data_IF_465790778303
#
_entry.id   IF_465790778303
#
_cell.length_a   1.000
_cell.length_b   1.000
_cell.length_c   1.000
_cell.angle_alpha   90.00
_cell.angle_beta   90.00
_cell.angle_gamma   90.00
#
_symmetry.space_group_name_H-M   'P 1'
#
loop_
_entity.id
_entity.type
_entity.pdbx_description
1 polymer ?
#
# COMPACT_ATOMS: atom_id res chain seq x y z
N UNK A 1 9.19 -7.36 -8.30
CA UNK A 1 10.03 -8.03 -9.52
C UNK A 1 9.38 -8.12 -10.40
N UNK A 2 9.23 -8.13 -12.24
CA UNK A 2 8.61 -8.06 -12.93
C UNK A 2 9.01 -9.32 -14.23
N UNK A 3 7.99 -10.02 -14.71
CA UNK A 3 8.47 -10.32 -15.66
C UNK A 3 7.83 -9.93 -17.18
N UNK A 4 8.31 -10.01 -18.20
CA UNK A 4 8.51 -10.40 -19.31
C UNK A 4 8.85 -11.22 -20.09
N UNK A 5 7.58 -11.32 -21.34
CA UNK A 5 7.69 -11.28 -22.47
C UNK A 5 8.84 -11.72 -23.43
N UNK A 6 9.50 -12.64 -23.60
CA UNK A 6 10.58 -12.64 -24.93
C UNK A 6 10.43 -10.85 -26.12
N UNK A 7 9.21 -11.57 -26.81
CA UNK A 7 8.93 -10.28 -27.39
C UNK A 7 9.01 -8.99 -26.91
N UNK A 8 8.99 -8.67 -25.59
CA UNK A 8 9.34 -7.07 -25.65
C UNK A 8 10.39 -7.25 -24.98
N UNK A 9 11.54 -7.45 -24.93
CA UNK A 9 12.86 -7.37 -25.05
C UNK A 9 13.58 -7.11 -25.69
N UNK A 10 12.55 -6.47 -27.08
CA UNK A 10 13.69 -5.99 -27.84
C UNK A 10 13.73 -4.06 -27.61
N UNK A 11 14.62 -3.38 -28.41
CA UNK A 11 13.90 -2.22 -28.69
C UNK A 11 12.67 -1.78 -28.28
N UNK A 12 11.79 -1.96 -27.52
CA UNK A 12 10.81 -0.96 -26.83
C UNK A 12 11.23 0.13 -26.23
N UNK A 13 9.86 1.14 -26.13
CA UNK A 13 9.83 1.79 -25.56
C UNK A 13 9.68 1.36 -23.85
N UNK A 14 9.51 0.55 -23.57
CA UNK A 14 8.81 -0.34 -22.34
C UNK A 14 10.33 -0.58 -21.57
N UNK A 15 10.96 -1.36 -22.84
CA UNK A 15 12.56 -1.84 -22.18
C UNK A 15 13.48 -0.59 -22.24
N UNK A 16 13.90 -0.17 -23.03
CA UNK A 16 14.47 1.21 -23.66
C UNK A 16 14.27 2.21 -22.11
N UNK A 17 12.71 2.55 -21.56
CA UNK A 17 12.51 3.05 -20.77
C UNK A 17 12.30 2.58 -19.02
N UNK A 18 11.35 2.33 -19.14
CA UNK A 18 10.97 2.01 -17.47
C UNK A 18 11.68 0.35 -17.10
N UNK A 19 11.51 -0.04 -17.67
CA UNK A 19 12.57 -1.51 -17.63
C UNK A 19 13.81 -1.19 -17.24
N UNK A 20 14.81 -0.67 -18.02
CA UNK A 20 15.96 -0.45 -18.20
C UNK A 20 16.22 0.64 -16.89
N UNK A 21 15.01 1.66 -16.39
CA UNK A 21 15.28 2.45 -15.09
C UNK A 21 15.18 1.02 -14.00
N UNK A 22 13.97 0.69 -14.03
CA UNK A 22 13.95 -0.67 -12.96
C UNK A 22 15.43 -2.00 -12.66
N UNK A 23 15.93 -2.28 -14.00
CA UNK A 23 16.91 -3.09 -14.24
C UNK A 23 18.54 -2.11 -13.24
N UNK A 24 18.34 -0.94 -13.40
CA UNK A 24 19.67 0.08 -12.97
C UNK A 24 20.04 0.09 -10.91
N UNK A 25 18.27 -0.37 -10.61
CA UNK A 25 17.66 -0.17 -9.15
C UNK A 25 18.43 -1.84 -8.31
N UNK A 26 18.12 -2.58 -9.45
CA UNK A 26 18.15 -4.01 -9.20
C UNK A 26 18.15 -5.03 -9.97
N UNK A 27 19.20 -5.19 -10.79
CA UNK A 27 19.40 -6.25 -12.14
C UNK A 27 18.61 -7.23 -12.34
N UNK A 28 18.53 -7.94 -11.23
CA UNK A 28 17.52 -9.07 -10.93
C UNK A 28 16.20 -8.98 -10.99
N UNK A 29 15.43 -7.61 -10.83
CA UNK A 29 13.92 -7.10 -10.69
C UNK A 29 13.16 -7.27 -12.01
N UNK A 30 13.80 -7.62 -13.23
CA UNK A 30 13.46 -7.86 -14.30
C UNK A 30 13.55 -9.32 -14.98
N UNK A 31 12.87 -10.52 -15.21
CA UNK A 31 13.13 -11.65 -15.72
C UNK A 31 12.31 -11.35 -16.90
N UNK A 32 13.01 -12.41 -17.97
CA UNK A 32 12.82 -12.68 -19.14
C UNK A 32 12.10 -13.87 -19.57
N UNK A 33 10.74 -14.36 -19.68
CA UNK A 33 11.10 -15.86 -20.28
C UNK A 33 9.92 -15.85 -21.25
N UNK A 34 10.21 -16.99 -22.49
CA UNK A 34 9.72 -16.90 -23.88
C UNK A 34 8.39 -17.29 -23.90
N UNK A 35 7.20 -16.58 -23.25
CA UNK A 35 5.93 -16.89 -23.49
C UNK A 35 5.59 -16.22 -24.63
N UNK A 36 4.07 -16.44 -25.15
CA UNK A 36 3.22 -15.40 -26.20
C UNK A 36 2.09 -14.89 -26.00
N UNK A 37 2.22 -13.66 -25.04
CA UNK A 37 1.28 -12.77 -24.23
C UNK A 37 -0.29 -13.39 -25.52
N UNK A 38 -0.27 -13.25 -26.59
CA UNK A 38 -1.05 -13.45 -27.46
C UNK A 38 -1.84 -15.05 -27.54
N UNK A 39 -1.10 -16.08 -27.16
CA UNK A 39 -1.26 -17.50 -26.69
C UNK A 39 -1.28 -18.06 -25.91
N UNK A 40 -1.87 -17.77 -24.72
CA UNK A 40 -1.55 -17.91 -23.64
C UNK A 40 -1.76 -19.29 -22.91
N UNK A 41 -2.74 -20.37 -24.18
CA UNK A 41 -2.75 -21.80 -24.38
C UNK A 41 -0.84 -22.45 -24.47
N UNK A 42 -0.40 -21.54 -25.34
CA UNK A 42 1.20 -22.17 -25.52
C UNK A 42 1.62 -22.16 -24.42
N UNK A 43 1.55 -21.72 -23.10
CA UNK A 43 2.58 -21.42 -22.16
C UNK A 43 2.53 -22.92 -21.82
N UNK A 44 3.68 -23.54 -21.96
CA UNK A 44 4.07 -24.98 -21.25
C UNK A 44 4.03 -24.78 -19.78
N UNK A 45 3.86 -25.86 -19.09
CA UNK A 45 3.29 -26.08 -17.66
C UNK A 45 4.79 -25.80 -16.89
N UNK A 46 5.61 -26.36 -17.68
CA UNK A 46 6.80 -26.21 -17.23
C UNK A 46 7.95 -24.71 -16.96
N UNK A 47 7.14 -24.33 -17.95
CA UNK A 47 7.34 -22.60 -17.75
C UNK A 47 6.92 -22.00 -16.91
N UNK A 48 5.62 -22.30 -15.95
CA UNK A 48 5.11 -21.87 -15.33
C UNK A 48 5.58 -22.52 -14.32
N UNK A 49 6.16 -23.47 -14.15
CA UNK A 49 6.81 -23.86 -12.65
C UNK A 49 7.94 -23.84 -12.77
N UNK A 50 8.82 -22.97 -13.87
CA UNK A 50 10.31 -21.72 -13.52
C UNK A 50 9.68 -20.77 -12.88
N UNK A 51 8.77 -19.67 -13.42
CA UNK A 51 8.22 -18.82 -12.78
C UNK A 51 7.82 -18.29 -11.69
N UNK A 52 7.07 -19.46 -11.23
CA UNK A 52 6.41 -20.08 -10.09
C UNK A 52 7.75 -20.09 -9.01
N UNK A 53 8.83 -21.35 -9.36
CA UNK A 53 9.87 -21.00 -9.10
C UNK A 53 10.90 -19.97 -8.31
N UNK A 54 10.83 -19.01 -9.64
CA UNK A 54 11.60 -17.64 -9.19
C UNK A 54 10.92 -16.79 -8.07
N UNK A 55 9.45 -16.65 -8.63
CA UNK A 55 8.82 -16.26 -7.52
C UNK A 55 9.19 -16.38 -6.28
N UNK A 56 8.85 -17.95 -5.49
CA UNK A 56 8.86 -18.91 -4.30
C UNK A 56 9.98 -18.21 -4.15
N UNK A 57 11.50 -18.53 -4.68
CA UNK A 57 12.82 -17.85 -4.23
C UNK A 57 13.18 -16.78 -3.93
N UNK A 58 12.32 -15.89 -4.69
CA UNK A 58 12.47 -14.46 -4.43
C UNK A 58 11.98 -13.91 -3.31
N UNK A 59 10.60 -14.97 -2.54
CA UNK A 59 10.05 -14.40 -1.47
C UNK A 59 10.79 -14.76 -0.59
N UNK A 60 11.07 -16.11 -0.86
CA UNK A 60 12.10 -16.89 0.43
C UNK A 60 13.44 -15.85 0.80
N UNK A 61 13.95 -15.43 -0.14
CA UNK A 61 14.99 -14.07 -0.15
C UNK A 61 14.84 -13.05 1.25
N UNK A 62 13.57 -12.91 0.95
CA UNK A 62 13.01 -11.60 1.60
C UNK A 62 13.44 -11.63 2.99
N UNK A 63 13.84 -10.76 4.13
CA UNK A 63 13.79 -10.59 5.33
C UNK A 63 12.11 -11.02 6.20
N UNK A 64 12.11 -11.80 6.79
CA UNK A 64 10.52 -12.57 7.64
C UNK A 64 10.09 -11.47 8.43
N UNK A 65 11.15 -10.78 9.05
CA UNK A 65 10.71 -8.97 9.91
C UNK A 65 11.78 -8.04 9.57
N UNK A 66 11.44 -6.90 8.17
CA UNK A 66 12.24 -6.28 7.77
C UNK A 66 11.85 -5.08 8.91
N UNK A 67 13.28 -4.70 9.31
CA UNK A 67 13.20 -2.92 9.89
C UNK A 67 12.57 -2.03 8.88
N UNK A 68 11.45 -1.55 10.16
CA UNK A 68 11.25 -0.22 9.04
C UNK A 68 12.30 1.05 8.30
N UNK A 69 12.29 0.97 7.70
CA UNK A 69 13.03 1.77 6.36
C UNK A 69 12.17 3.03 5.84
N UNK A 70 12.03 4.24 6.32
CA UNK A 70 11.23 5.39 5.92
C UNK A 70 11.51 5.78 4.49
N UNK A 71 12.62 5.62 4.14
CA UNK A 71 13.28 5.59 2.09
C UNK A 71 12.62 4.78 1.61
N UNK A 72 12.31 3.29 2.32
CA UNK A 72 11.54 2.32 1.45
C UNK A 72 10.22 2.74 1.22
N UNK A 73 9.52 2.93 0.08
CA UNK A 73 8.27 3.00 -0.66
C UNK A 73 7.37 1.82 0.01
N UNK A 74 7.61 0.97 0.07
CA UNK A 74 6.69 -0.26 0.12
C UNK A 74 6.88 -0.02 1.84
N UNK A 75 7.41 0.35 3.03
CA UNK A 75 7.08 0.71 4.10
C UNK A 75 6.49 2.04 4.17
N UNK A 76 6.56 2.82 3.52
CA UNK A 76 5.90 4.28 3.72
C UNK A 76 4.02 3.73 3.25
N UNK A 77 4.18 2.84 2.11
CA UNK A 77 2.11 2.64 1.96
C UNK A 77 1.86 2.06 3.42
N UNK A 78 3.09 0.60 3.78
CA UNK A 78 2.28 0.42 5.21
C UNK A 78 2.00 1.38 6.47
N UNK A 79 3.23 2.33 6.55
CA UNK A 79 2.44 3.29 7.81
C UNK A 79 1.31 4.06 7.04
N UNK A 80 0.84 4.26 6.42
CA UNK A 80 -0.13 5.26 5.75
C UNK A 80 -1.22 4.35 5.92
N UNK A 81 -1.29 3.22 4.91
CA UNK A 81 -2.20 2.51 5.77
C UNK A 81 -2.58 1.72 7.04
N UNK A 82 -1.55 1.85 7.97
CA UNK A 82 -1.77 1.60 9.06
C UNK A 82 -2.10 2.42 10.08
N UNK A 83 -2.00 3.82 9.57
CA UNK A 83 -2.39 5.15 10.10
C UNK A 83 -3.88 5.49 9.61
N UNK A 84 -4.36 5.34 8.54
CA UNK A 84 -5.84 5.31 7.79
C UNK A 84 -6.73 4.46 8.58
N UNK A 85 -5.81 3.27 9.12
CA UNK A 85 -6.74 2.01 9.70
C UNK A 85 -7.14 2.32 11.16
N UNK A 86 -5.96 2.90 11.41
CA UNK A 86 -5.84 3.57 13.28
C UNK A 86 -7.20 4.17 13.06
N UNK A 87 -7.26 5.54 12.70
CA UNK A 87 -7.84 6.61 12.56
C UNK A 87 -9.33 6.31 11.95
N UNK A 88 -9.30 5.11 11.27
CA UNK A 88 -10.59 4.60 10.87
C UNK A 88 -11.08 5.52 9.39
N UNK A 89 -11.30 7.28 9.31
CA UNK A 89 -11.40 7.79 8.43
C UNK A 89 -10.95 8.76 8.66
N UNK A 90 -9.61 9.64 7.62
CA UNK A 90 -9.07 10.83 7.01
C UNK A 90 -8.82 11.51 6.22
N UNK A 91 -8.77 13.10 6.30
CA UNK A 91 -8.64 13.30 5.51
C UNK A 91 -6.95 13.80 4.78
N UNK A 92 -6.80 14.29 3.72
CA UNK A 92 -5.43 14.14 3.07
C UNK A 92 -4.47 14.89 4.09
N UNK A 93 -5.05 16.12 4.30
CA UNK A 93 -4.27 16.97 5.68
C UNK A 93 -3.75 16.26 6.92
N UNK A 94 -5.04 15.55 7.65
CA UNK A 94 -4.71 14.96 8.74
C UNK A 94 -3.54 13.98 8.27
N UNK A 95 -3.57 13.02 7.29
CA UNK A 95 -2.63 11.79 7.00
C UNK A 95 -1.00 12.69 6.54
N UNK A 96 -1.14 13.72 6.24
CA UNK A 96 0.12 14.80 6.19
C UNK A 96 0.23 14.89 7.50
N UNK A 97 -0.88 15.62 8.16
CA UNK A 97 -0.08 16.38 9.68
C UNK A 97 0.46 15.04 10.69
N UNK A 98 -0.27 13.58 10.70
CA UNK A 98 0.29 12.47 11.40
C UNK A 98 1.73 11.93 10.79
N UNK A 99 2.15 11.76 9.30
CA UNK A 99 3.22 11.02 8.87
C UNK A 99 3.93 12.49 9.58
N UNK A 100 4.17 13.29 9.71
CA UNK A 100 5.05 14.65 10.19
C UNK A 100 5.62 14.48 11.46
N UNK A 101 4.32 13.70 12.19
CA UNK A 101 4.38 13.65 13.59
C UNK A 101 5.06 12.44 13.71
N UNK A 102 5.70 11.66 12.95
CA UNK A 102 6.58 10.75 12.90
C UNK A 102 7.92 10.78 11.97
N UNK A 103 8.34 11.62 11.92
CA UNK A 103 9.24 12.61 11.17
C UNK A 103 9.14 12.11 9.97
N UNK A 104 8.22 11.77 9.44
CA UNK A 104 7.85 11.55 7.67
C UNK A 104 7.54 12.83 6.81
N UNK A 105 8.38 13.31 6.06
CA UNK A 105 7.83 14.95 5.83
C UNK A 105 7.74 14.69 4.52
N UNK A 106 6.69 14.37 3.88
CA UNK A 106 6.40 14.70 2.28
C UNK A 106 5.36 15.87 1.58
N UNK A 107 6.05 16.24 0.39
CA UNK A 107 5.18 17.56 -0.40
C UNK A 107 3.65 16.50 -0.12
N UNK A 108 2.64 17.91 -0.80
CA UNK A 108 1.42 17.78 -0.72
C UNK A 108 1.41 16.88 -1.94
N UNK A 109 2.05 16.94 -2.84
CA UNK A 109 1.53 16.30 -4.65
C UNK A 109 2.66 14.63 -4.05
N UNK A 110 3.33 14.81 -3.29
CA UNK A 110 4.32 13.38 -3.15
C UNK A 110 2.95 12.45 -2.50
N UNK A 111 1.86 13.08 -1.32
CA UNK A 111 1.08 12.16 -0.82
C UNK A 111 -0.06 11.98 -2.09
N UNK A 112 -0.49 12.63 -2.71
CA UNK A 112 -0.95 12.49 -3.49
C UNK A 112 -1.12 11.56 -4.40
N UNK A 113 -0.22 11.49 -5.35
CA UNK A 113 0.62 10.27 -5.98
C UNK A 113 0.85 8.98 -5.03
N UNK A 114 1.23 8.80 -3.80
CA UNK A 114 0.92 7.65 -3.06
C UNK A 114 -0.67 6.63 -2.84
N UNK A 115 -1.27 7.93 -2.91
CA UNK A 115 -2.68 7.75 -2.04
C UNK A 115 -3.29 7.52 -3.16
N UNK A 116 -3.28 8.02 -4.23
CA UNK A 116 -3.38 7.35 -5.83
C UNK A 116 -3.25 6.17 -5.67
N UNK A 117 -1.71 5.58 -5.87
CA UNK A 117 -1.36 4.39 -6.21
C UNK A 117 -2.14 3.80 -5.40
N UNK A 118 -2.53 3.75 -3.72
CA UNK A 118 -2.71 2.72 -2.65
C UNK A 118 -4.06 2.77 -2.95
N UNK A 119 -5.06 3.53 -3.77
CA UNK A 119 -6.22 3.04 -4.10
C UNK A 119 -6.49 2.70 -5.54
N UNK A 120 -5.81 2.56 -5.92
CA UNK A 120 -5.32 1.49 -7.44
C UNK A 120 -4.89 -0.02 -6.80
N UNK A 121 -4.43 0.32 -6.02
CA UNK A 121 -3.93 -1.13 -5.75
C UNK A 121 -4.91 -1.80 -4.39
N UNK A 122 -5.77 -0.92 -4.55
CA UNK A 122 -7.51 -1.56 -3.19
C UNK A 122 -6.92 -1.45 -1.87
N UNK A 123 -5.81 -0.85 -1.53
CA UNK A 123 -5.64 -0.96 -0.02
C UNK A 123 -6.24 0.22 0.28
N UNK A 124 -6.40 1.67 0.00
CA UNK A 124 -7.13 2.19 0.66
C UNK A 124 -8.43 2.33 -0.32
N UNK A 125 -9.79 2.90 -0.14
CA UNK A 125 -10.78 3.72 -0.11
C UNK A 125 -10.71 5.26 -0.12
N UNK A 126 -12.25 5.84 -1.30
CA UNK A 126 -12.41 6.98 -1.06
C UNK A 126 -13.84 6.97 -0.50
N UNK A 127 -14.17 7.85 0.45
CA UNK A 127 -15.35 8.55 0.11
C UNK A 127 -15.66 9.82 0.55
N UNK A 128 -16.84 10.73 -0.66
CA UNK A 128 -17.28 11.54 -0.70
C UNK A 128 -17.97 11.89 0.08
N UNK A 129 -18.13 12.91 0.91
CA UNK A 129 -19.46 13.43 1.65
C UNK A 129 -19.30 15.18 1.85
N UNK A 130 -20.47 15.69 1.11
CA UNK A 130 -20.59 16.99 0.93
C UNK A 130 -19.69 17.73 0.29
N UNK A 131 -18.75 18.40 1.06
CA UNK A 131 -17.84 18.95 0.34
C UNK A 131 -15.72 18.23 0.88
N UNK A 132 -16.57 17.24 1.71
CA UNK A 132 -15.43 16.62 2.42
C UNK A 132 -15.02 15.41 1.64
N UNK A 133 -13.63 14.55 1.74
CA UNK A 133 -13.78 13.87 1.13
C UNK A 133 -12.69 13.04 2.42
N UNK A 134 -12.31 11.62 2.76
CA UNK A 134 -12.15 10.72 3.72
C UNK A 134 -11.24 9.87 3.09
N UNK A 135 -10.51 9.37 2.98
CA UNK A 135 -9.92 7.86 2.72
C UNK A 135 -9.84 6.97 4.56
N UNK A 136 -10.09 5.69 4.13
CA UNK A 136 -10.32 4.63 4.52
C UNK A 136 -9.56 3.23 3.84
N UNK A 137 -9.35 2.61 4.88
CA UNK A 137 -8.75 1.20 4.51
C UNK A 137 -9.78 0.08 3.53
N UNK A 138 -9.47 -0.42 2.72
CA UNK A 138 -9.87 -1.23 1.58
C UNK A 138 -10.67 -2.25 2.22
N UNK A 139 -11.33 -3.23 2.31
CA UNK A 139 -11.32 -4.80 2.48
C UNK A 139 -10.23 -5.47 2.34
N UNK A 140 -9.45 -5.29 1.62
CA UNK A 140 -8.40 -6.34 1.52
C UNK A 140 -7.22 -6.05 3.37
N UNK A 141 -6.67 -7.14 3.85
CA UNK A 141 -6.00 -7.31 4.93
C UNK A 141 -4.22 -6.80 3.69
N UNK A 142 -3.65 -6.14 4.56
CA UNK A 142 -2.46 -5.58 4.27
C UNK A 142 -1.41 -5.55 5.21
N UNK A 143 -0.32 -5.62 5.23
CA UNK A 143 1.08 -5.42 6.23
C UNK A 143 0.64 -4.52 7.11
N UNK A 144 1.08 -4.41 8.23
CA UNK A 144 0.81 -3.64 9.24
C UNK A 144 1.97 -3.67 9.79
N UNK A 145 1.98 -2.42 10.71
CA UNK A 145 3.51 -1.99 11.63
C UNK A 145 3.14 -2.96 13.01
N UNK A 146 4.24 -3.04 13.77
CA UNK A 146 4.33 -3.70 14.97
C UNK A 146 4.90 -2.54 15.76
N UNK A 147 3.60 -1.54 16.27
CA UNK A 147 4.34 -0.54 16.83
C UNK A 147 4.81 -0.81 18.52
N UNK A 148 5.52 -0.18 19.00
CA UNK A 148 5.99 -0.29 20.50
C UNK A 148 6.31 1.08 21.18
N UNK A 149 5.91 1.02 22.32
CA UNK A 149 5.84 2.11 23.19
C UNK A 149 7.27 1.88 23.63
N UNK A 150 7.77 3.18 23.88
CA UNK A 150 9.18 3.61 24.29
C UNK A 150 9.47 2.86 26.35
N UNK A 151 7.85 2.45 26.50
CA UNK A 151 8.12 2.49 28.24
C UNK A 151 7.14 1.12 28.17
N UNK A 152 7.69 -0.46 27.42
CA UNK A 152 7.15 -1.22 27.87
C UNK A 152 5.80 -1.50 27.72
N UNK A 153 4.73 -0.66 27.76
CA UNK A 153 3.41 -0.52 27.56
C UNK A 153 2.93 -1.09 26.05
N UNK A 154 1.80 -1.83 25.99
CA UNK A 154 1.70 -2.47 24.76
C UNK A 154 0.91 -1.77 24.51
N UNK A 155 1.07 -1.27 22.81
CA UNK A 155 0.10 -0.57 21.74
C UNK A 155 -1.03 -1.50 21.57
N UNK A 156 -2.31 -1.09 22.01
CA UNK A 156 -3.80 -1.87 21.87
C UNK A 156 -4.38 -1.36 20.41
N UNK A 157 -3.81 -1.69 19.47
CA UNK A 157 -4.65 -1.15 18.27
C UNK A 157 -5.98 -0.84 18.27
N UNK A 158 -6.66 -2.25 18.54
CA UNK A 158 -8.20 -2.29 18.84
C UNK A 158 -8.68 -1.01 19.52
N UNK A 159 -8.16 -0.98 21.21
CA UNK A 159 -8.93 0.11 21.79
C UNK A 159 -9.18 1.11 21.45
N UNK A 160 -7.56 1.83 20.52
CA UNK A 160 -7.05 3.16 19.79
C UNK A 160 -8.10 3.30 18.93
N UNK A 161 -8.41 2.23 17.88
CA UNK A 161 -9.18 2.49 16.96
C UNK A 161 -10.98 3.05 17.53
N UNK A 162 -11.24 2.18 18.54
CA UNK A 162 -12.51 2.32 19.16
C UNK A 162 -12.51 3.44 19.90
N UNK A 163 -11.66 4.10 20.52
CA UNK A 163 -11.31 5.41 21.06
C UNK A 163 -11.15 6.66 20.40
N UNK A 164 -10.42 6.10 19.04
CA UNK A 164 -10.95 7.33 17.97
C UNK A 164 -12.40 7.53 17.12
N UNK A 165 -13.21 6.13 17.39
CA UNK A 165 -14.66 6.59 17.01
C UNK A 165 -15.27 7.08 17.70
N UNK A 166 -15.30 7.01 19.34
CA UNK A 166 -16.11 7.37 20.67
C UNK A 166 -15.67 9.16 20.03
N UNK A 167 -14.31 9.65 20.16
CA UNK A 167 -14.05 11.18 20.00
C UNK A 167 -14.84 11.40 18.49
N UNK A 168 -14.88 10.96 17.55
CA UNK A 168 -15.70 11.35 16.73
C UNK A 168 -16.72 11.79 16.56
N UNK A 169 -17.44 10.66 17.58
CA UNK A 169 -18.65 10.82 18.19
C UNK A 169 -18.79 11.71 19.07
N UNK A 170 -18.48 12.13 20.04
CA UNK A 170 -18.22 12.95 20.98
C UNK A 170 -18.37 14.73 20.56
N UNK A 171 -17.62 14.77 19.76
CA UNK A 171 -17.03 16.42 19.64
C UNK A 171 -17.70 16.89 18.88
N UNK A 172 -19.17 15.91 18.00
CA UNK A 172 -19.83 17.08 17.10
C UNK A 172 -19.78 17.34 16.23
N UNK A 173 -18.54 17.93 15.90
CA UNK A 173 -18.23 18.87 14.47
C UNK A 173 -17.31 17.65 13.38
N UNK A 174 -17.65 17.01 13.90
CA UNK A 174 -17.71 15.06 12.76
C UNK A 174 -18.50 14.52 12.28
N UNK A 175 -19.66 14.71 12.15
CA UNK A 175 -20.45 14.66 11.54
C UNK A 175 -20.65 13.73 10.16
N UNK A 176 -20.02 14.48 9.28
CA UNK A 176 -19.77 13.85 8.32
C UNK A 176 -18.81 12.73 7.88
N UNK A 177 -17.74 12.56 8.77
CA UNK A 177 -16.95 11.61 9.09
C UNK A 177 -17.94 10.21 9.54
N UNK A 178 -18.51 10.64 10.91
CA UNK A 178 -18.92 9.31 11.24
C UNK A 178 -19.89 8.74 10.33
N UNK A 179 -20.75 9.98 9.65
CA UNK A 179 -21.72 8.94 8.09
C UNK A 179 -21.03 8.31 7.21
N UNK A 180 -19.95 8.72 6.95
CA UNK A 180 -19.03 8.07 6.14
C UNK A 180 -18.18 6.82 7.15
N UNK A 181 -18.10 6.57 8.38
CA UNK A 181 -17.59 5.45 9.05
C UNK A 181 -18.87 4.25 8.59
N UNK A 182 -20.17 4.82 9.46
CA UNK A 182 -21.42 4.17 9.36
C UNK A 182 -21.53 3.53 7.87
N UNK A 183 -21.63 4.62 6.83
CA UNK A 183 -22.03 3.48 5.22
C UNK A 183 -20.73 2.71 4.98
N UNK A 184 -19.38 3.08 5.88
CA UNK A 184 -18.38 1.82 5.20
C UNK A 184 -18.49 0.47 6.01
N UNK A 185 -18.88 0.78 7.67
CA UNK A 185 -18.50 -0.51 8.73
C UNK A 185 -19.93 -1.08 9.17
N UNK A 186 -21.38 -0.55 8.61
CA UNK A 186 -22.40 -0.60 9.05
C UNK A 186 -22.74 0.54 10.14
N UNK A 187 -24.28 -0.13 10.81
CA UNK A 187 -24.34 0.84 12.31
C UNK A 187 -23.74 -0.29 13.37
N UNK A 188 -22.96 -0.57 13.99
CA UNK A 188 -23.59 -0.45 15.48
C UNK A 188 -24.58 -0.17 16.51
#
# INVERSE_FOLDING_TARGET
>A
MVFLSREFHCDSFINLGILRHIKKYNHDAVRVYPWETKYPASISEELIDDVCGDISEHIKGLPKNPKLKISNISHLFVIIYDIVELFVALKESEIATYLNFFGIKLKTDDLRIKLFLMKKFGLLDHLDFSNSWYYLVSKNQFHRVAWSVNKGAKFDRLRTSVDCRKFYAESGKDKHRLRVIRQRFGAN
#
